data_IF_162616027141
#
_entry.id   IF_162616027141
#
_cell.length_a   1.000
_cell.length_b   1.000
_cell.length_c   1.000
_cell.angle_alpha   90.00
_cell.angle_beta   90.00
_cell.angle_gamma   90.00
#
_symmetry.space_group_name_H-M   'P 1'
#
loop_
_entity.id
_entity.type
_entity.pdbx_description
1 polymer ?
#
# COMPACT_ATOMS: atom_id res chain seq x y z
N UNK A 1 -7.79 20.09 8.20
CA UNK A 1 -7.21 18.66 7.58
C UNK A 1 -7.95 19.16 6.29
N UNK A 2 -7.00 18.45 5.12
CA UNK A 2 -7.62 18.61 3.95
C UNK A 2 -7.55 17.10 3.79
N UNK A 3 -9.10 16.69 2.52
CA UNK A 3 -8.91 15.12 2.49
C UNK A 3 -7.83 14.38 2.04
N UNK A 4 -7.23 14.99 1.37
CA UNK A 4 -6.03 13.98 0.89
C UNK A 4 -4.42 14.21 1.93
N UNK A 5 -5.09 14.75 3.42
CA UNK A 5 -4.24 14.63 4.44
C UNK A 5 -4.76 13.55 5.56
N UNK A 6 -5.70 13.24 5.63
CA UNK A 6 -6.68 11.86 6.27
C UNK A 6 -5.82 10.85 5.16
N UNK A 7 -6.57 11.31 4.01
CA UNK A 7 -6.17 9.41 3.41
C UNK A 7 -4.63 8.89 3.50
N UNK A 8 -3.65 10.40 3.37
CA UNK A 8 -2.48 9.93 3.48
C UNK A 8 -2.00 9.26 4.69
N UNK A 9 -2.56 9.83 6.04
CA UNK A 9 -2.08 9.01 7.05
C UNK A 9 -2.56 7.49 7.28
N UNK A 10 -3.89 7.67 7.33
CA UNK A 10 -4.62 6.44 6.95
C UNK A 10 -3.63 5.07 6.05
N UNK A 11 -3.33 5.39 4.91
CA UNK A 11 -2.26 4.97 4.14
C UNK A 11 -1.03 4.74 4.72
N UNK A 12 -0.40 5.50 5.53
CA UNK A 12 0.65 5.41 6.05
C UNK A 12 0.36 4.48 7.20
N UNK A 13 -0.63 4.65 7.93
CA UNK A 13 -0.87 3.79 9.21
C UNK A 13 -0.64 2.38 8.76
N UNK A 14 -1.68 2.13 7.54
CA UNK A 14 -2.02 0.51 7.40
C UNK A 14 -0.96 -0.16 7.04
N UNK A 15 0.11 0.54 5.68
CA UNK A 15 1.37 0.30 5.54
C UNK A 15 2.32 0.61 6.68
N UNK A 16 2.43 0.72 7.63
CA UNK A 16 2.98 0.56 8.94
C UNK A 16 2.73 -0.65 10.19
N UNK A 17 1.34 -1.44 9.67
CA UNK A 17 0.87 -2.45 10.00
C UNK A 17 1.67 -3.52 9.23
N UNK A 18 1.35 -3.45 8.01
CA UNK A 18 2.26 -4.11 6.83
C UNK A 18 3.45 -4.85 6.88
N UNK A 19 3.78 -3.46 7.40
CA UNK A 19 5.74 -3.87 7.40
C UNK A 19 5.84 -4.61 9.34
N UNK A 20 4.90 -4.36 10.28
CA UNK A 20 4.85 -4.55 11.27
C UNK A 20 4.73 -5.90 11.34
N UNK A 21 3.80 -6.50 10.43
CA UNK A 21 3.26 -8.09 10.06
C UNK A 21 4.21 -8.66 9.37
N UNK A 22 4.72 -8.24 7.96
CA UNK A 22 5.64 -8.56 7.52
C UNK A 22 7.42 -8.47 8.43
N UNK A 23 7.93 -8.05 9.63
CA UNK A 23 8.93 -8.19 10.71
C UNK A 23 8.41 -9.45 11.80
N UNK A 24 6.85 -9.86 11.88
CA UNK A 24 6.39 -11.18 12.81
C UNK A 24 6.11 -12.09 11.79
N UNK A 25 6.69 -12.07 10.21
CA UNK A 25 6.35 -13.34 9.93
C UNK A 25 4.88 -13.60 9.16
N UNK A 26 4.37 -12.19 9.71
CA UNK A 26 2.66 -13.07 9.57
C UNK A 26 2.11 -13.21 8.13
N UNK A 27 2.22 -14.34 7.48
CA UNK A 27 1.49 -14.29 5.97
C UNK A 27 0.61 -15.13 6.21
N UNK A 28 -0.67 -14.72 5.44
CA UNK A 28 -0.92 -13.60 4.11
C UNK A 28 -0.99 -12.17 4.61
N UNK A 29 -1.73 -12.07 6.45
CA UNK A 29 -2.04 -10.69 6.44
C UNK A 29 -0.96 -9.85 6.18
N UNK A 30 0.00 -9.81 6.21
CA UNK A 30 0.75 -8.40 5.98
C UNK A 30 0.90 -7.69 4.38
N UNK A 31 0.56 -9.43 3.24
CA UNK A 31 0.26 -8.45 1.81
C UNK A 31 -1.49 -8.08 1.55
N UNK A 32 -2.18 -8.80 2.14
CA UNK A 32 -3.47 -7.68 3.09
C UNK A 32 -3.89 -6.48 3.01
N UNK A 33 -2.50 -5.85 4.11
CA UNK A 33 -2.53 -4.84 4.84
C UNK A 33 -1.67 -4.34 3.21
N UNK A 34 -0.74 -4.88 3.27
CA UNK A 34 0.19 -3.70 2.02
C UNK A 34 -0.78 -3.31 0.51
N UNK A 35 -1.95 -4.48 0.34
CA UNK A 35 -3.00 -3.61 -1.22
C UNK A 35 -3.65 -3.06 -0.63
N UNK A 36 -3.95 -2.43 0.83
CA UNK A 36 -5.31 -1.60 0.95
C UNK A 36 -4.23 -0.51 0.87
N UNK A 37 -2.97 -0.74 1.84
CA UNK A 37 -2.27 0.68 1.68
C UNK A 37 -1.93 1.56 0.41
N UNK A 38 -1.55 0.17 -0.46
CA UNK A 38 -1.15 0.53 -2.09
C UNK A 38 -1.94 1.66 -2.71
N UNK A 39 -3.82 0.97 -2.50
CA UNK A 39 -4.56 1.38 -3.38
C UNK A 39 -5.22 2.94 -2.42
N UNK A 40 -4.58 3.06 -1.08
CA UNK A 40 -4.99 4.31 -0.65
C UNK A 40 -3.78 5.46 -0.75
N UNK A 41 -2.52 5.17 -1.10
CA UNK A 41 -1.64 5.98 -1.52
C UNK A 41 -1.51 6.10 -2.62
N UNK A 42 -1.95 5.33 -3.94
CA UNK A 42 -2.13 5.59 -5.15
C UNK A 42 -3.73 6.57 -5.12
N UNK A 43 -4.46 6.36 -4.76
CA UNK A 43 -5.74 7.64 -4.48
C UNK A 43 -5.34 9.16 -3.89
N UNK A 44 -4.27 9.01 -2.80
CA UNK A 44 -3.08 10.15 -2.80
C UNK A 44 -2.63 10.89 -4.07
N UNK A 45 -1.72 9.65 -4.49
CA UNK A 45 -1.05 10.14 -6.22
C UNK A 45 -2.16 10.90 -7.26
N UNK A 46 -3.31 10.51 -7.38
CA UNK A 46 -3.91 11.02 -7.86
C UNK A 46 -4.65 12.38 -7.53
N UNK A 47 -4.68 12.69 -6.24
CA UNK A 47 -5.11 14.00 -5.63
C UNK A 47 -4.23 14.80 -5.65
N UNK A 48 -3.00 14.73 -5.77
CA UNK A 48 -1.93 15.26 -5.74
C UNK A 48 -1.34 15.43 -6.88
N UNK A 49 -2.08 14.71 -7.86
CA UNK A 49 -1.52 14.56 -9.41
C UNK A 49 -0.09 14.47 -9.66
N UNK A 50 0.89 13.55 -8.68
CA UNK A 50 1.89 13.37 -8.24
C UNK A 50 2.14 11.29 -9.38
N UNK A 51 2.52 12.22 -10.67
CA UNK A 51 2.71 10.72 -11.47
C UNK A 51 4.05 9.43 -10.76
N UNK A 52 4.90 10.10 -9.91
CA UNK A 52 5.46 9.05 -9.44
C UNK A 52 4.96 8.22 -8.26
N UNK A 53 4.11 8.35 -7.21
CA UNK A 53 3.66 8.13 -6.57
C UNK A 53 2.58 6.98 -7.44
N UNK A 54 1.78 7.42 -8.27
CA UNK A 54 0.90 6.48 -8.54
C UNK A 54 1.91 5.19 -9.38
N UNK A 55 2.63 5.86 -10.49
CA UNK A 55 4.09 4.57 -10.97
C UNK A 55 4.44 3.49 -9.48
N UNK A 56 4.74 4.03 -8.54
CA UNK A 56 5.59 3.11 -7.51
C UNK A 56 4.36 2.61 -6.98
N UNK A 57 3.10 2.38 -6.94
CA UNK A 57 2.48 2.04 -6.05
C UNK A 57 1.72 0.66 -7.25
N UNK A 58 1.75 1.13 -8.35
CA UNK A 58 1.05 0.45 -9.68
C UNK A 58 2.35 -0.50 -9.86
N UNK A 59 3.75 -0.51 -9.30
CA UNK A 59 4.59 -1.09 -9.28
C UNK A 59 4.57 -2.21 -8.12
N UNK A 60 4.61 -1.24 -7.12
CA UNK A 60 4.28 -2.19 -5.57
C UNK A 60 2.77 -3.19 -6.11
N UNK A 61 1.77 -3.00 -6.41
CA UNK A 61 0.77 -3.85 -6.96
C UNK A 61 1.04 -5.39 -7.19
N UNK A 62 1.79 -4.84 -8.66
CA UNK A 62 1.96 -5.83 -9.48
C UNK A 62 2.85 -6.78 -8.92
N UNK A 63 4.13 -6.36 -7.78
CA UNK A 63 5.29 -6.95 -7.73
C UNK A 63 4.49 -7.66 -6.59
N UNK A 64 3.64 -7.58 -5.37
CA UNK A 64 2.89 -8.18 -4.30
C UNK A 64 2.09 -9.59 -4.76
N UNK A 65 1.13 -8.82 -5.70
CA UNK A 65 -0.09 -9.66 -6.88
C UNK A 65 0.93 -11.20 -7.14
N UNK A 66 1.38 -10.72 -7.82
CA UNK A 66 2.50 -11.93 -8.77
C UNK A 66 3.36 -12.59 -7.49
N UNK A 67 3.77 -12.31 -6.71
CA UNK A 67 4.36 -12.69 -5.00
C UNK A 67 3.27 -13.35 -4.52
N UNK A 68 2.62 -13.56 -3.86
CA UNK A 68 1.23 -13.43 -3.62
C UNK A 68 0.76 -14.83 -4.70
N UNK A 69 0.19 -14.81 -6.08
CA UNK A 69 0.20 -15.43 -6.60
C UNK A 69 1.18 -16.96 -6.72
N UNK A 70 2.30 -16.82 -6.45
CA UNK A 70 3.64 -18.00 -6.60
C UNK A 70 3.99 -18.52 -5.02
N UNK A 71 3.08 -17.95 -4.15
CA UNK A 71 3.40 -18.41 -2.86
C UNK A 71 1.98 -19.05 -2.43
N UNK A 72 1.02 -18.81 -3.21
CA UNK A 72 -0.39 -19.48 -2.90
C UNK A 72 -0.05 -21.27 -3.56
#
# INVERSE_FOLDING_TARGET
MQTVDIVKWAATVIQLIGYGMTGLNMTPWNVYAFFVGIFLWFAVGVMWKDKAIMVVHVGAFISLFVGYLNAA
#
